data_IF_623253453479
#
_entry.id   IF_623253453479
#
_cell.length_a   1.000
_cell.length_b   1.000
_cell.length_c   1.000
_cell.angle_alpha   90.00
_cell.angle_beta   90.00
_cell.angle_gamma   90.00
#
_symmetry.space_group_name_H-M   'P 1'
#
loop_
_entity.id
_entity.type
_entity.pdbx_description
1 polymer ?
#
# COMPACT_ATOMS: atom_id res chain seq x y z
N UNK A 1 11.39 10.33 -8.26
CA UNK A 1 12.08 8.99 -7.88
C UNK A 1 13.25 9.32 -7.66
N UNK A 2 13.86 7.84 -6.51
CA UNK A 2 15.19 8.32 -5.85
C UNK A 2 16.13 7.12 -6.61
N UNK A 3 15.39 6.13 -7.44
CA UNK A 3 15.98 4.99 -7.81
C UNK A 3 15.46 5.06 -8.91
N UNK A 4 16.82 4.30 -10.07
CA UNK A 4 17.05 4.21 -11.06
C UNK A 4 15.79 3.07 -11.77
N UNK A 5 15.52 2.60 -12.55
CA UNK A 5 14.54 1.33 -13.17
C UNK A 5 14.99 0.22 -13.07
N UNK A 6 16.73 -0.07 -12.97
CA UNK A 6 17.24 -0.97 -12.45
C UNK A 6 17.45 -1.07 -10.97
N UNK A 7 17.28 -0.45 -10.32
CA UNK A 7 17.07 -0.76 -8.63
C UNK A 7 15.82 -0.79 -8.54
N UNK A 8 15.00 -0.50 -9.04
CA UNK A 8 13.74 -1.08 -8.82
C UNK A 8 13.18 -2.53 -8.89
N UNK A 9 13.88 -2.71 -9.98
CA UNK A 9 13.61 -4.16 -10.68
C UNK A 9 14.57 -5.06 -9.82
N UNK A 10 15.44 -4.75 -9.53
CA UNK A 10 16.56 -5.55 -8.38
C UNK A 10 15.74 -5.27 -7.17
N UNK A 11 15.29 -4.03 -6.86
CA UNK A 11 14.04 -4.56 -5.46
C UNK A 11 12.83 -4.90 -4.56
N UNK A 12 12.36 -5.11 -6.57
CA UNK A 12 11.00 -6.44 -6.51
C UNK A 12 11.81 -7.54 -6.00
N UNK A 13 12.83 -8.43 -6.60
CA UNK A 13 13.81 -9.62 -6.28
C UNK A 13 14.02 -9.75 -4.81
N UNK A 14 14.33 -8.71 -4.63
CA UNK A 14 14.92 -8.45 -3.24
C UNK A 14 13.30 -8.83 -1.90
N UNK A 15 12.64 -8.38 -2.24
CA UNK A 15 11.12 -8.21 -1.60
C UNK A 15 10.70 -9.78 -1.78
N UNK A 16 10.35 -10.14 -2.75
CA UNK A 16 9.80 -11.47 -3.07
C UNK A 16 11.02 -12.89 -2.05
N UNK A 17 12.37 -12.34 -2.44
CA UNK A 17 13.54 -13.24 -1.52
C UNK A 17 13.17 -13.28 -0.09
N UNK A 18 12.99 -11.99 0.61
CA UNK A 18 13.07 -11.95 1.86
C UNK A 18 11.52 -12.08 2.60
N UNK A 19 10.28 -11.72 1.45
CA UNK A 19 8.89 -12.49 2.13
C UNK A 19 9.38 -13.81 1.73
N UNK A 20 9.69 -14.89 1.15
CA UNK A 20 9.94 -15.73 0.99
C UNK A 20 10.44 -16.82 2.39
N UNK A 21 11.20 -16.02 3.00
CA UNK A 21 11.95 -16.74 3.57
C UNK A 21 11.06 -16.66 5.14
N UNK A 22 10.73 -15.36 5.30
CA UNK A 22 9.71 -14.96 6.70
C UNK A 22 8.41 -15.88 6.39
N UNK A 23 8.20 -16.08 5.00
CA UNK A 23 7.27 -17.52 4.70
C UNK A 23 7.61 -18.59 5.70
N UNK A 24 9.52 -19.30 5.02
CA UNK A 24 9.25 -20.32 5.51
C UNK A 24 9.54 -20.43 6.65
N UNK A 25 9.78 -19.23 7.65
CA UNK A 25 10.23 -19.27 9.24
C UNK A 25 8.48 -19.30 9.71
N UNK A 26 7.77 -19.40 8.98
CA UNK A 26 5.93 -19.97 9.34
C UNK A 26 5.41 -17.95 9.83
N UNK A 27 5.68 -17.17 9.23
CA UNK A 27 4.85 -15.91 9.34
C UNK A 27 4.20 -15.47 8.42
N UNK A 28 2.98 -15.17 9.17
CA UNK A 28 1.88 -14.94 8.20
C UNK A 28 1.98 -12.95 7.66
N UNK A 29 2.33 -13.39 6.30
CA UNK A 29 2.18 -12.21 5.81
C UNK A 29 1.16 -11.61 4.94
N UNK A 30 0.99 -10.18 5.29
CA UNK A 30 -0.81 -9.73 5.05
C UNK A 30 0.43 -8.22 4.42
N UNK A 31 0.15 -7.94 2.68
CA UNK A 31 0.00 -7.05 1.76
C UNK A 31 -0.98 -5.82 1.63
N UNK A 32 -1.05 -4.96 2.47
CA UNK A 32 -2.48 -4.15 1.78
C UNK A 32 -1.70 -2.80 1.49
N UNK A 33 -2.84 -2.72 0.24
CA UNK A 33 -2.47 -1.22 -0.33
C UNK A 33 -3.55 -0.44 -0.29
N UNK A 34 -3.34 0.73 0.55
CA UNK A 34 -4.35 1.99 0.92
C UNK A 34 -4.95 2.41 -0.41
N UNK A 35 -5.98 2.41 -1.55
CA UNK A 35 -6.27 3.19 -2.07
C UNK A 35 -7.15 4.43 -2.36
N UNK A 36 -7.09 5.79 -2.74
CA UNK A 36 -7.83 6.91 -2.54
C UNK A 36 -8.04 7.04 -3.70
N UNK A 37 -9.09 7.74 -3.80
CA UNK A 37 -9.56 8.11 -5.30
C UNK A 37 -8.65 9.64 -5.28
N UNK A 38 -8.42 10.36 -6.82
CA UNK A 38 -7.67 11.57 -6.92
C UNK A 38 -8.46 12.45 -6.33
N UNK A 39 -9.72 12.38 -6.20
CA UNK A 39 -10.50 13.44 -5.53
C UNK A 39 -10.53 13.69 -4.08
N UNK A 40 -10.70 12.33 -3.62
CA UNK A 40 -10.55 12.19 -2.24
C UNK A 40 -8.68 12.70 -1.42
N UNK A 41 -8.27 12.33 -2.43
CA UNK A 41 -7.02 12.92 -1.89
C UNK A 41 -6.43 14.46 -1.95
N UNK A 42 -6.80 14.51 -2.82
CA UNK A 42 -7.24 16.28 -2.61
C UNK A 42 -7.96 17.10 -2.13
N UNK A 43 -9.33 16.29 -1.39
CA UNK A 43 -9.85 16.33 -0.85
C UNK A 43 -9.33 16.96 0.94
N UNK A 44 -8.52 15.57 1.14
CA UNK A 44 -7.71 15.73 2.34
C UNK A 44 -6.72 16.07 1.98
N UNK A 45 -5.88 16.61 0.83
CA UNK A 45 -4.70 17.48 1.18
C UNK A 45 -5.18 18.62 1.66
N UNK A 46 -6.40 19.71 1.21
CA UNK A 46 -7.18 20.73 1.33
C UNK A 46 -7.31 21.28 2.66
N UNK A 47 -7.93 19.77 3.40
CA UNK A 47 -8.61 20.03 4.77
C UNK A 47 -7.06 19.97 5.45
N UNK A 48 -6.26 19.00 5.38
CA UNK A 48 -4.86 19.44 6.04
C UNK A 48 -4.20 20.60 5.73
N UNK A 49 -4.29 21.15 4.35
CA UNK A 49 -3.73 22.70 4.31
C UNK A 49 -4.61 23.79 4.85
N UNK A 50 -5.53 23.74 4.87
CA UNK A 50 -6.57 25.00 5.53
C UNK A 50 -7.08 24.06 7.37
N UNK A 51 -6.74 23.32 7.70
CA UNK A 51 -6.90 23.29 9.61
C UNK A 51 -5.66 23.02 10.26
N UNK A 52 -5.41 24.25 10.57
CA UNK A 52 -4.36 24.45 11.54
C UNK A 52 -3.95 22.87 12.34
N UNK A 53 -4.59 22.54 12.72
CA UNK A 53 -4.43 21.15 13.53
C UNK A 53 -3.78 19.95 13.05
N UNK A 54 -4.02 20.24 11.69
CA UNK A 54 -3.56 18.92 10.04
C UNK A 54 -2.42 19.79 9.50
N UNK A 55 -2.15 20.82 9.40
CA UNK A 55 -1.17 21.43 8.26
C UNK A 55 0.29 20.83 8.52
N UNK A 56 0.69 19.71 9.56
CA UNK A 56 2.11 18.95 9.78
C UNK A 56 1.89 17.90 8.99
N UNK A 57 0.92 17.51 8.88
CA UNK A 57 0.49 16.03 8.05
C UNK A 57 0.77 16.34 6.41
N UNK A 58 0.85 17.43 5.97
CA UNK A 58 1.17 17.73 4.20
C UNK A 58 2.61 18.45 4.41
N UNK A 59 2.73 17.96 3.57
CA UNK A 59 4.65 18.48 2.46
C UNK A 59 4.32 18.69 1.70
N UNK A 60 5.41 19.57 0.97
CA UNK A 60 5.50 19.97 -0.84
C UNK A 60 6.00 18.60 -1.33
N UNK A 61 6.59 17.17 -0.54
CA UNK A 61 6.17 16.28 -1.63
C UNK A 61 5.10 15.57 -1.79
N UNK A 62 3.92 15.61 -1.11
CA UNK A 62 3.14 15.17 -1.14
C UNK A 62 2.35 15.66 -2.21
N UNK A 63 2.26 16.84 -2.48
CA UNK A 63 1.90 17.71 -3.87
C UNK A 63 2.63 17.25 -5.10
N UNK A 64 3.92 17.19 -4.90
CA UNK A 64 4.66 16.48 -5.91
C UNK A 64 4.42 15.10 -6.21
N UNK A 65 4.05 14.54 -5.33
CA UNK A 65 3.48 13.12 -5.68
C UNK A 65 2.50 12.80 -6.50
N UNK A 66 1.24 13.69 -6.04
CA UNK A 66 -0.01 13.70 -6.51
C UNK A 66 0.35 14.20 -8.22
N UNK A 67 1.57 15.20 -8.43
CA UNK A 67 1.31 15.73 -9.65
C UNK A 67 2.05 14.78 -10.60
N UNK A 68 2.67 14.06 -10.23
CA UNK A 68 3.34 12.39 -10.92
C UNK A 68 2.42 11.20 -10.95
N UNK A 69 1.21 11.60 -10.99
CA UNK A 69 0.17 10.05 -10.83
C UNK A 69 0.42 9.41 -11.62
N UNK A 70 0.42 9.70 -13.24
CA UNK A 70 0.36 8.76 -13.85
C UNK A 70 1.82 7.93 -13.92
N UNK A 71 2.72 8.33 -13.47
CA UNK A 71 3.82 7.46 -13.07
C UNK A 71 3.55 6.78 -12.19
N UNK A 72 3.11 7.07 -11.00
CA UNK A 72 3.38 6.38 -9.93
C UNK A 72 2.24 5.22 -10.14
N UNK A 73 1.04 5.52 -11.00
CA UNK A 73 -0.14 4.43 -10.50
C UNK A 73 0.76 3.23 -12.16
N UNK A 74 1.94 3.54 -12.97
CA UNK A 74 2.22 2.13 -13.41
C UNK A 74 3.72 1.62 -12.60
N UNK A 75 3.97 2.33 -12.08
CA UNK A 75 5.09 1.37 -11.06
C UNK A 75 3.98 1.03 -9.49
N UNK A 76 3.20 1.54 -9.72
CA UNK A 76 2.28 0.52 -8.40
C UNK A 76 1.84 -0.73 -9.32
N UNK A 77 1.25 -0.89 -10.47
CA UNK A 77 1.43 -1.44 -11.59
C UNK A 77 1.79 -2.63 -11.24
N UNK A 78 3.68 -2.44 -11.46
CA UNK A 78 4.19 -3.13 -11.58
C UNK A 78 4.82 -3.54 -10.22
N UNK A 79 4.23 -2.98 -9.01
CA UNK A 79 4.41 -3.52 -7.52
C UNK A 79 3.88 -4.69 -7.54
N UNK A 80 2.54 -4.92 -7.90
CA UNK A 80 1.81 -5.66 -7.62
C UNK A 80 1.55 -6.63 -8.22
N UNK A 81 2.39 -6.77 -10.00
CA UNK A 81 2.39 -7.72 -10.97
C UNK A 81 3.81 -8.73 -10.47
N UNK A 82 4.53 -7.85 -9.87
CA UNK A 82 5.93 -8.32 -9.84
C UNK A 82 6.45 -8.99 -8.28
N UNK A 83 5.41 -8.33 -7.20
CA UNK A 83 5.07 -8.83 -6.00
C UNK A 83 4.23 -9.08 -5.29
N UNK A 84 3.14 -9.88 -6.15
CA UNK A 84 2.21 -10.83 -5.89
C UNK A 84 2.68 -12.30 -5.23
N UNK A 85 2.46 -12.56 -4.48
CA UNK A 85 3.34 -13.78 -4.42
C UNK A 85 1.45 -14.49 -4.25
N UNK A 86 1.86 -16.44 -4.09
CA UNK A 86 0.28 -17.16 -3.68
C UNK A 86 0.30 -16.89 -1.84
N UNK A 87 1.23 -16.92 -1.24
CA UNK A 87 1.73 -17.15 0.06
C UNK A 87 0.83 -14.98 0.32
N UNK A 88 1.14 -14.04 -0.29
CA UNK A 88 1.25 -13.08 0.31
C UNK A 88 0.67 -12.03 -0.98
N UNK A 89 -0.26 -12.23 -1.63
CA UNK A 89 -0.69 -11.60 -2.26
C UNK A 89 -1.20 -10.10 -1.83
N UNK A 90 -1.04 -9.10 -2.99
CA UNK A 90 -1.29 -7.71 -2.21
C UNK A 90 -2.93 -7.78 -2.35
N UNK A 91 -3.45 -7.01 -1.50
CA UNK A 91 -4.78 -6.63 -0.80
C UNK A 91 -5.14 -5.37 -0.88
N UNK A 92 -6.10 -4.62 -1.97
CA UNK A 92 -6.11 -3.19 -1.81
C UNK A 92 -7.40 -3.11 -0.98
N UNK A 93 -7.30 -2.14 -0.42
CA UNK A 93 -8.17 -1.12 0.52
C UNK A 93 -8.96 0.00 -0.14
N UNK A 94 -9.74 0.00 -0.66
CA UNK A 94 -10.49 1.15 -1.15
C UNK A 94 -10.83 2.06 0.27
N UNK A 95 -9.88 3.22 0.41
CA UNK A 95 -9.68 4.30 1.28
C UNK A 95 -10.73 5.57 1.42
N UNK A 96 -11.63 5.46 0.34
CA UNK A 96 -12.20 6.87 0.00
C UNK A 96 -13.26 6.72 1.09
N UNK A 97 -13.39 5.72 1.89
CA UNK A 97 -14.52 5.68 3.22
C UNK A 97 -13.72 5.04 4.16
N UNK A 98 -12.55 5.65 5.05
CA UNK A 98 -11.77 5.36 5.98
C UNK A 98 -12.38 4.10 6.93
N UNK A 99 -13.65 4.03 7.22
CA UNK A 99 -14.27 3.45 8.21
C UNK A 99 -14.24 1.70 7.66
N UNK A 100 -14.62 1.95 6.32
CA UNK A 100 -14.73 0.82 5.11
C UNK A 100 -13.67 0.10 5.37
N UNK A 101 -12.29 0.71 4.62
CA UNK A 101 -11.12 0.56 4.83
C UNK A 101 -10.78 -0.37 5.87
N UNK A 102 -11.41 0.02 7.12
CA UNK A 102 -10.47 -0.39 8.59
C UNK A 102 -11.43 -2.02 8.46
N UNK A 103 -12.40 -1.84 8.78
CA UNK A 103 -13.32 -2.74 8.64
C UNK A 103 -12.68 -3.67 7.34
N UNK A 104 -12.89 -4.11 7.11
CA UNK A 104 -11.97 -4.75 5.48
C UNK A 104 -10.73 -5.03 5.62
N UNK A 105 -9.90 -4.46 6.90
CA UNK A 105 -8.37 -4.98 6.93
C UNK A 105 -8.95 -5.83 7.85
N UNK A 106 -9.21 -5.72 8.98
CA UNK A 106 -9.51 -6.10 9.95
C UNK A 106 -10.07 -7.21 9.77
N UNK A 107 -11.36 -7.48 8.62
CA UNK A 107 -11.71 -8.77 8.55
C UNK A 107 -10.75 -9.69 7.46
N UNK A 108 -10.04 -9.23 7.03
CA UNK A 108 -9.12 -9.82 6.19
C UNK A 108 -7.99 -10.56 7.13
N UNK A 109 -6.95 -9.77 8.38
CA UNK A 109 -6.69 -10.40 8.97
C UNK A 109 -6.89 -11.38 9.81
N UNK A 110 -8.15 -11.46 10.43
CA UNK A 110 -9.02 -12.38 11.40
C UNK A 110 -9.58 -13.29 10.20
N UNK A 111 -9.53 -13.38 8.93
CA UNK A 111 -10.11 -14.82 8.25
C UNK A 111 -8.92 -15.39 7.91
N UNK A 112 -7.62 -15.02 7.27
CA UNK A 112 -6.56 -15.53 7.41
C UNK A 112 -5.63 -15.95 8.65
N UNK A 113 -5.56 -15.27 9.85
CA UNK A 113 -5.66 -16.25 11.19
C UNK A 113 -6.43 -17.37 11.78
N UNK A 114 -8.18 -16.98 11.29
CA UNK A 114 -8.51 -18.07 11.28
C UNK A 114 -7.87 -19.77 10.40
N UNK A 115 -8.01 -19.42 9.22
CA UNK A 115 -7.07 -20.28 8.31
C UNK A 115 -6.04 -21.06 8.68
N UNK A 116 -4.71 -20.11 8.91
CA UNK A 116 -4.09 -20.60 9.55
C UNK A 116 -4.05 -21.45 10.62
N UNK A 117 -4.89 -21.00 11.80
CA UNK A 117 -4.67 -21.66 13.26
C UNK A 117 -6.11 -22.36 13.20
N UNK A 118 -6.59 -23.08 11.81
CA UNK A 118 -7.52 -24.23 11.82
C UNK A 118 -9.13 -23.99 12.82
N UNK A 119 -9.09 -22.64 12.54
CA UNK A 119 -10.42 -22.54 13.54
C UNK A 119 -11.66 -22.15 12.73
#
# INVERSE_FOLDING_TARGET
GFASPAEWSRAYDEINELEGELEAWGALLLKFWVAVSPEEQLNRFNDRQNNPDKQWKITPEDWRNRDKHPQYDAAVDDMFRLTSTPYAPWRILESTNKYYARVKALKIVNDELEKRLGL
#
